data_IF_001585095558
#
_entry.id   IF_001585095558
#
_cell.length_a   1.000
_cell.length_b   1.000
_cell.length_c   1.000
_cell.angle_alpha   90.00
_cell.angle_beta   90.00
_cell.angle_gamma   90.00
#
_symmetry.space_group_name_H-M   'P 1'
#
loop_
_entity.id
_entity.type
_entity.pdbx_description
1 polymer ?
#
# COMPACT_ATOMS: atom_id res chain seq x y z
N UNK A 1 12.66 -38.82 14.66
CA UNK A 1 12.33 -38.24 13.61
C UNK A 1 10.81 -37.46 13.76
N UNK A 2 10.03 -37.28 14.74
CA UNK A 2 9.10 -36.76 14.50
C UNK A 2 8.90 -35.11 15.24
N UNK A 3 10.00 -34.77 15.99
CA UNK A 3 9.92 -33.91 16.55
C UNK A 3 10.81 -32.47 15.62
N UNK A 4 11.82 -32.39 14.73
CA UNK A 4 12.06 -31.59 13.64
C UNK A 4 10.47 -31.40 13.13
N UNK A 5 9.76 -32.22 12.49
CA UNK A 5 8.25 -31.42 12.25
C UNK A 5 7.32 -30.47 12.50
N UNK A 6 7.49 -30.39 13.65
CA UNK A 6 7.10 -29.38 14.89
C UNK A 6 7.43 -28.30 15.05
N UNK A 7 8.84 -28.21 14.84
CA UNK A 7 10.14 -27.11 15.16
C UNK A 7 9.62 -26.23 13.85
N UNK A 8 9.79 -27.43 12.76
CA UNK A 8 9.46 -26.45 11.23
C UNK A 8 8.14 -25.73 11.10
N UNK A 9 7.29 -26.44 11.64
CA UNK A 9 5.78 -26.34 11.16
C UNK A 9 5.96 -24.78 12.39
N UNK A 10 6.35 -24.68 13.72
CA UNK A 10 6.11 -23.80 14.42
C UNK A 10 6.80 -22.20 13.52
N UNK A 11 8.11 -22.43 13.04
CA UNK A 11 9.17 -21.70 12.45
C UNK A 11 8.06 -21.18 11.13
N UNK A 12 7.85 -21.52 10.48
CA UNK A 12 6.50 -21.40 9.22
C UNK A 12 5.45 -20.51 9.91
N UNK A 13 5.13 -21.00 10.70
CA UNK A 13 4.03 -19.82 11.13
C UNK A 13 3.87 -18.86 11.83
N UNK A 14 4.92 -18.89 12.04
CA UNK A 14 5.86 -17.60 12.94
C UNK A 14 6.10 -16.54 11.42
N UNK A 15 6.82 -17.49 10.50
CA UNK A 15 6.65 -16.74 9.22
C UNK A 15 6.02 -16.25 8.01
N UNK A 16 4.83 -16.89 8.41
CA UNK A 16 3.53 -16.75 7.57
C UNK A 16 3.04 -15.63 8.76
N UNK A 17 3.13 -15.54 9.74
CA UNK A 17 2.67 -14.13 10.83
C UNK A 17 2.72 -13.02 9.94
N UNK A 18 4.44 -13.16 9.98
CA UNK A 18 5.32 -11.84 9.94
C UNK A 18 5.45 -11.68 8.28
N UNK A 19 4.66 -12.67 7.60
CA UNK A 19 4.21 -12.30 5.95
C UNK A 19 3.01 -11.65 5.93
N UNK A 20 2.47 -11.41 6.85
CA UNK A 20 0.48 -10.87 6.84
C UNK A 20 0.88 -9.86 7.52
N UNK A 21 1.85 -9.35 8.89
CA UNK A 21 1.61 -8.74 9.05
C UNK A 21 2.63 -7.10 7.97
N UNK A 22 3.75 -7.81 7.03
CA UNK A 22 4.30 -7.17 6.31
C UNK A 22 3.20 -6.48 4.76
N UNK A 23 2.52 -7.37 4.82
CA UNK A 23 1.14 -7.10 3.59
C UNK A 23 0.00 -6.41 3.91
N UNK A 24 0.14 -6.51 5.43
CA UNK A 24 -1.11 -5.57 6.08
C UNK A 24 -0.57 -3.81 5.67
N UNK A 25 0.63 -4.05 6.56
CA UNK A 25 1.43 -2.28 6.68
C UNK A 25 1.44 -1.86 4.84
N UNK A 26 2.00 -3.36 3.87
CA UNK A 26 1.88 -2.45 2.60
C UNK A 26 0.31 -2.00 1.74
N UNK A 27 -0.74 -2.34 2.47
CA UNK A 27 -2.07 -2.30 2.18
C UNK A 27 -2.36 -1.02 2.96
N UNK A 28 -1.77 -0.96 4.06
CA UNK A 28 -2.10 0.34 4.82
C UNK A 28 -1.66 1.56 4.14
N UNK A 29 -0.11 1.57 3.24
CA UNK A 29 0.83 2.89 2.72
C UNK A 29 0.15 2.71 1.00
N UNK A 30 -0.47 1.90 0.92
CA UNK A 30 -1.16 1.87 -0.27
C UNK A 30 -2.44 2.51 -0.31
N UNK A 31 -3.39 2.34 0.79
CA UNK A 31 -4.35 2.54 1.30
C UNK A 31 -4.23 4.77 1.65
N UNK A 32 -3.23 4.97 2.57
CA UNK A 32 -2.61 6.24 2.39
C UNK A 32 -2.27 6.86 1.07
N UNK A 33 -1.47 6.39 0.34
CA UNK A 33 -1.47 7.18 -1.15
C UNK A 33 -2.93 7.49 -1.52
N UNK A 34 -3.71 6.30 -2.01
CA UNK A 34 -5.25 6.70 -2.47
C UNK A 34 -5.86 7.93 -1.85
N UNK A 35 -5.58 8.09 -0.02
CA UNK A 35 -6.31 9.21 0.35
C UNK A 35 -6.16 10.08 0.02
N UNK A 36 -4.80 10.39 0.02
CA UNK A 36 -4.24 11.49 -0.11
C UNK A 36 -4.09 11.74 -1.50
N UNK A 37 -4.32 11.23 -2.74
CA UNK A 37 -4.68 11.83 -4.16
C UNK A 37 -6.16 11.82 -3.93
N UNK A 38 -7.38 11.22 -3.37
CA UNK A 38 -8.57 11.64 -3.42
C UNK A 38 -8.69 12.48 -2.26
N UNK A 39 -7.73 13.68 -0.98
CA UNK A 39 -7.98 15.26 -0.44
C UNK A 39 -7.36 16.02 -1.86
N UNK A 40 -6.13 15.58 -2.70
CA UNK A 40 -5.28 16.13 -3.24
C UNK A 40 -6.43 16.70 -3.95
N UNK A 41 -7.36 16.04 -4.97
CA UNK A 41 -8.18 15.92 -6.00
C UNK A 41 -9.36 16.35 -5.40
N UNK A 42 -9.79 16.05 -4.68
CA UNK A 42 -11.14 16.59 -3.73
C UNK A 42 -12.26 15.45 -4.31
N UNK A 43 -11.67 14.84 -4.83
CA UNK A 43 -12.77 13.41 -5.31
C UNK A 43 -12.16 12.36 -5.23
N UNK A 44 -13.41 11.61 -4.96
CA UNK A 44 -13.27 9.76 -4.10
C UNK A 44 -13.09 9.57 -5.56
N UNK A 45 -13.46 9.96 -7.26
CA UNK A 45 -13.11 9.09 -8.09
C UNK A 45 -11.74 9.21 -8.65
N UNK A 46 -10.90 9.90 -8.13
CA UNK A 46 -9.61 9.91 -8.71
C UNK A 46 -8.86 8.88 -8.20
N UNK A 47 -9.66 8.19 -6.98
CA UNK A 47 -8.95 6.53 -6.76
C UNK A 47 -9.37 5.48 -7.65
N UNK A 48 -10.02 5.72 -8.13
CA UNK A 48 -10.49 4.64 -9.53
C UNK A 48 -9.20 4.56 -10.17
N UNK A 49 -8.91 3.25 -10.12
CA UNK A 49 -7.76 2.59 -11.39
C UNK A 49 -7.68 2.89 -12.65
N UNK A 50 -8.86 3.53 -13.39
CA UNK A 50 -8.83 4.38 -15.16
C UNK A 50 -8.48 6.09 -14.49
N UNK A 51 -8.79 6.64 -13.38
CA UNK A 51 -8.54 8.11 -13.21
C UNK A 51 -7.28 8.35 -12.35
N UNK A 52 -6.60 7.12 -11.82
CA UNK A 52 -5.66 7.30 -10.83
C UNK A 52 -4.15 7.60 -11.47
N UNK A 53 -4.01 7.33 -12.94
CA UNK A 53 -2.85 8.28 -13.45
C UNK A 53 -3.16 9.76 -14.30
N UNK A 54 -3.99 10.33 -14.64
CA UNK A 54 -4.85 11.46 -14.47
C UNK A 54 -4.70 12.17 -13.36
N UNK A 55 -5.37 11.88 -12.02
CA UNK A 55 -5.22 12.26 -11.09
C UNK A 55 -4.02 12.77 -10.59
N UNK A 56 -3.01 11.83 -10.79
CA UNK A 56 -1.38 11.86 -10.54
C UNK A 56 -0.91 13.47 -11.37
N UNK A 57 -1.09 13.15 -12.59
CA UNK A 57 -0.64 14.36 -13.53
C UNK A 57 -1.00 15.30 -13.20
N UNK A 58 -2.47 15.77 -12.54
CA UNK A 58 -3.17 16.82 -11.93
C UNK A 58 -2.72 17.18 -10.47
N UNK A 59 -2.32 16.63 -9.56
CA UNK A 59 -1.55 16.78 -8.87
C UNK A 59 -0.18 17.18 -8.98
N UNK A 60 0.74 16.04 -9.85
CA UNK A 60 1.80 17.23 -10.41
C UNK A 60 1.81 18.42 -10.94
N UNK A 61 1.03 18.71 -11.30
CA UNK A 61 0.72 19.97 -12.19
C UNK A 61 -0.04 21.37 -10.95
N UNK A 62 -1.17 21.02 -10.25
CA UNK A 62 -1.19 21.69 -9.13
C UNK A 62 -0.46 22.07 -7.68
N UNK A 63 0.17 20.87 -6.97
CA UNK A 63 0.57 20.81 -6.11
C UNK A 63 2.36 20.48 -6.47
N UNK A 64 3.33 20.16 -5.03
CA UNK A 64 4.72 20.09 -5.60
C UNK A 64 4.71 18.43 -6.09
N UNK A 65 5.87 18.16 -6.81
CA UNK A 65 6.23 17.01 -7.32
C UNK A 65 6.92 16.48 -6.08
N UNK A 66 6.82 16.94 -4.49
CA UNK A 66 7.29 16.10 -3.47
C UNK A 66 5.91 15.32 -2.61
N UNK A 67 4.66 15.87 -3.66
CA UNK A 67 3.74 15.31 -2.95
C UNK A 67 2.90 14.01 -3.60
N UNK A 68 3.08 14.50 -5.61
CA UNK A 68 3.54 13.34 -6.22
C UNK A 68 4.61 12.31 -5.68
N UNK A 69 5.57 12.23 -5.15
CA UNK A 69 7.15 11.45 -4.98
C UNK A 69 6.60 10.79 -3.82
N UNK A 70 5.38 11.71 -2.66
CA UNK A 70 4.73 10.58 -1.72
C UNK A 70 3.42 9.99 -1.97
N UNK A 71 2.63 9.61 -2.85
CA UNK A 71 1.54 8.88 -3.54
C UNK A 71 2.21 8.04 -4.16
N UNK A 72 3.29 8.01 -4.77
CA UNK A 72 3.47 7.12 -5.88
C UNK A 72 4.66 6.31 -5.08
#
# INVERSE_FOLDING_TARGET
MRTSLALSSSSYFSSTAYVMLVCSQQDDLTALGKLVLALACRSLIAVQRENVQTSLDLVARSYSTDLRNLIM
#
